data_IF_581526904663
#
_entry.id   IF_581526904663
#
_cell.length_a   1.000
_cell.length_b   1.000
_cell.length_c   1.000
_cell.angle_alpha   90.00
_cell.angle_beta   90.00
_cell.angle_gamma   90.00
#
_symmetry.space_group_name_H-M   'P 1'
#
loop_
_entity.id
_entity.type
_entity.pdbx_description
1 polymer ?
#
# COMPACT_ATOMS: atom_id res chain seq x y z
N UNK A 1 -12.96 -9.94 11.26
CA UNK A 1 -13.73 -8.99 11.48
C UNK A 1 -12.88 -7.89 9.98
N UNK A 2 -13.45 -7.70 8.98
CA UNK A 2 -13.46 -7.12 8.13
C UNK A 2 -13.45 -5.50 8.63
N UNK A 3 -12.89 -4.81 7.51
CA UNK A 3 -12.51 -2.90 7.62
C UNK A 3 -13.81 -2.45 7.59
N UNK A 4 -14.63 -3.12 6.98
CA UNK A 4 -15.99 -1.70 7.05
C UNK A 4 -16.61 -2.30 8.76
N UNK A 5 -16.97 -3.40 8.94
CA UNK A 5 -17.13 -4.01 9.98
C UNK A 5 -16.86 -3.48 11.13
N UNK A 6 -14.84 -3.33 11.26
CA UNK A 6 -15.05 -2.88 12.25
C UNK A 6 -14.44 -1.15 12.35
N UNK A 7 -14.65 -0.55 10.96
CA UNK A 7 -15.24 0.93 11.14
C UNK A 7 -16.98 1.37 11.99
N UNK A 8 -17.72 0.70 11.59
CA UNK A 8 -18.91 0.68 12.48
C UNK A 8 -19.18 0.24 13.59
N UNK A 9 -18.30 -0.83 13.99
CA UNK A 9 -18.35 -1.10 15.24
C UNK A 9 -17.59 -0.23 16.68
N UNK A 10 -16.39 0.51 15.46
CA UNK A 10 -15.36 1.43 16.11
C UNK A 10 -16.12 2.81 16.40
N UNK A 11 -17.09 3.23 15.74
CA UNK A 11 -18.05 4.19 15.62
C UNK A 11 -19.43 4.37 16.79
N UNK A 12 -19.59 2.91 16.62
CA UNK A 12 -20.69 2.65 17.79
C UNK A 12 -19.91 3.09 19.07
N UNK A 13 -18.78 1.69 19.17
CA UNK A 13 -18.18 2.12 20.51
C UNK A 13 -17.91 3.53 20.93
N UNK A 14 -17.37 4.35 19.94
CA UNK A 14 -16.69 5.95 20.58
C UNK A 14 -17.95 6.33 21.06
N UNK A 15 -18.97 6.14 20.36
CA UNK A 15 -20.33 6.88 20.37
C UNK A 15 -20.94 6.60 21.77
N UNK A 16 -20.59 5.40 22.08
CA UNK A 16 -21.04 4.54 23.65
C UNK A 16 -20.04 5.56 25.10
N UNK A 17 -18.75 5.67 24.25
CA UNK A 17 -17.69 5.93 25.01
C UNK A 17 -18.28 7.19 25.64
N UNK A 18 -18.59 8.15 24.25
CA UNK A 18 -18.69 9.77 24.91
C UNK A 18 -20.21 10.15 25.95
N UNK A 19 -20.85 8.79 25.25
CA UNK A 19 -22.55 9.13 25.72
C UNK A 19 -22.04 8.47 27.25
N UNK A 20 -21.56 7.66 27.99
CA UNK A 20 -21.06 6.87 29.59
C UNK A 20 -20.30 8.50 29.83
N UNK A 21 -19.69 9.59 29.38
CA UNK A 21 -18.96 10.49 29.89
C UNK A 21 -19.27 12.10 30.11
N UNK A 22 -20.52 11.88 28.89
CA UNK A 22 -21.17 13.10 28.68
C UNK A 22 -21.55 13.99 30.09
N UNK A 23 -22.33 13.53 31.09
CA UNK A 23 -22.33 13.83 32.08
C UNK A 23 -20.90 14.38 33.09
N UNK A 24 -20.17 14.10 33.02
CA UNK A 24 -18.84 14.25 33.15
C UNK A 24 -18.29 15.65 32.86
N UNK A 25 -18.01 15.57 31.13
CA UNK A 25 -18.11 16.34 30.53
C UNK A 25 -18.63 17.73 30.55
N UNK A 26 -19.91 17.72 31.06
CA UNK A 26 -21.40 18.70 31.31
C UNK A 26 -20.55 19.70 32.63
N UNK A 27 -19.99 18.81 33.26
CA UNK A 27 -19.26 19.15 34.83
C UNK A 27 -18.11 19.36 34.43
N UNK A 28 -16.76 19.36 33.83
CA UNK A 28 -16.04 19.65 33.11
C UNK A 28 -16.09 21.20 32.75
N UNK A 29 -16.92 21.15 31.81
CA UNK A 29 -17.67 22.78 31.20
C UNK A 29 -17.86 23.78 32.26
N UNK A 30 -18.91 23.13 33.28
CA UNK A 30 -19.04 24.03 34.22
C UNK A 30 -18.38 24.64 35.48
N UNK A 31 -17.23 23.58 35.59
CA UNK A 31 -15.77 23.90 36.61
C UNK A 31 -15.02 24.83 35.46
N UNK A 32 -15.02 25.14 34.19
CA UNK A 32 -13.97 25.47 33.18
C UNK A 32 -14.60 26.89 33.39
N UNK A 33 -15.80 27.73 34.10
CA UNK A 33 -16.09 28.52 33.65
C UNK A 33 -15.18 29.71 35.05
N UNK A 34 -14.58 28.73 36.36
CA UNK A 34 -13.71 28.79 36.66
C UNK A 34 -14.06 29.93 38.26
N UNK A 35 -13.29 30.41 39.07
CA UNK A 35 -13.52 31.19 40.04
C UNK A 35 -12.96 33.02 39.68
N UNK A 36 -13.37 33.60 40.51
CA UNK A 36 -13.64 35.49 39.76
C UNK A 36 -11.81 35.41 40.29
N UNK A 37 -10.98 35.81 38.88
CA UNK A 37 -9.68 36.06 38.85
C UNK A 37 -8.99 35.30 38.29
N UNK A 38 -9.41 33.97 37.97
CA UNK A 38 -8.74 32.49 37.43
C UNK A 38 -8.48 32.93 35.65
N UNK A 39 -8.96 33.61 34.93
CA UNK A 39 -8.96 34.24 33.62
C UNK A 39 -7.71 34.75 33.43
N UNK A 40 -6.98 35.30 34.38
CA UNK A 40 -5.51 35.84 34.09
C UNK A 40 -4.04 34.61 34.33
N UNK A 41 -4.34 33.74 34.42
CA UNK A 41 -3.64 32.45 34.46
C UNK A 41 -3.85 31.45 33.38
N UNK A 42 -2.50 31.56 32.89
CA UNK A 42 -2.65 30.85 31.25
C UNK A 42 -2.97 29.50 31.55
N UNK A 43 -2.58 28.60 32.00
CA UNK A 43 -3.12 27.24 32.38
C UNK A 43 -4.93 27.38 32.46
N UNK A 44 -5.49 28.65 33.00
CA UNK A 44 -7.28 28.47 32.85
C UNK A 44 -7.55 28.30 31.37
N UNK A 45 -6.90 28.89 30.92
CA UNK A 45 -7.15 29.62 29.46
C UNK A 45 -7.22 28.04 28.46
N UNK A 46 -6.20 27.52 28.60
CA UNK A 46 -5.97 26.43 28.04
C UNK A 46 -6.47 25.52 28.18
N UNK A 47 -6.58 25.05 29.08
CA UNK A 47 -7.94 24.06 29.84
C UNK A 47 -9.16 24.03 29.30
N UNK A 48 -10.07 25.61 29.77
CA UNK A 48 -11.20 25.53 29.01
C UNK A 48 -11.63 25.03 27.76
N UNK A 49 -10.48 26.24 27.00
CA UNK A 49 -10.26 26.04 25.35
C UNK A 49 -10.15 23.92 25.13
N UNK A 50 -9.69 23.47 25.50
CA UNK A 50 -9.15 22.25 25.69
C UNK A 50 -10.55 21.12 25.97
N UNK A 51 -11.42 21.66 26.63
CA UNK A 51 -12.43 21.22 27.34
C UNK A 51 -13.82 21.42 26.08
N UNK A 52 -13.55 22.24 26.05
CA UNK A 52 -14.75 23.15 24.88
C UNK A 52 -14.64 22.29 23.87
N UNK A 53 -13.18 22.78 23.17
CA UNK A 53 -13.23 22.18 21.85
C UNK A 53 -13.37 20.48 21.91
N UNK A 54 -13.12 19.78 22.94
CA UNK A 54 -12.90 18.29 23.49
C UNK A 54 -14.51 18.15 23.10
N UNK A 55 -15.23 18.33 23.92
CA UNK A 55 -16.58 18.16 23.74
C UNK A 55 -17.71 18.21 22.30
N UNK A 56 -17.07 19.42 22.00
CA UNK A 56 -17.67 19.71 20.26
C UNK A 56 -17.73 18.61 19.14
N UNK A 57 -15.79 17.92 19.51
CA UNK A 57 -15.16 17.48 18.32
C UNK A 57 -15.66 16.39 18.62
N UNK A 58 -15.80 15.44 20.12
CA UNK A 58 -16.24 14.19 20.45
C UNK A 58 -17.65 13.89 19.87
N UNK A 59 -18.81 14.74 20.03
CA UNK A 59 -19.56 14.86 19.68
C UNK A 59 -19.95 14.64 18.34
N UNK A 60 -19.34 15.71 17.53
CA UNK A 60 -19.28 15.86 15.59
C UNK A 60 -18.64 14.54 14.92
N UNK A 61 -17.65 13.73 16.02
CA UNK A 61 -16.65 12.75 15.19
C UNK A 61 -17.42 11.59 15.80
N UNK A 62 -18.82 10.95 16.37
CA UNK A 62 -19.66 9.92 16.47
C UNK A 62 -21.33 10.37 15.92
N UNK A 63 -21.26 11.59 15.40
CA UNK A 63 -22.82 11.80 15.40
C UNK A 63 -23.58 10.79 14.27
N UNK A 64 -22.77 10.27 13.08
CA UNK A 64 -23.40 9.32 12.52
C UNK A 64 -22.23 7.97 12.47
N UNK A 65 -23.14 7.26 12.85
CA UNK A 65 -22.36 5.65 12.79
C UNK A 65 -22.16 4.65 12.01
N UNK A 66 -22.97 4.88 11.02
CA UNK A 66 -23.19 4.27 9.25
C UNK A 66 -21.82 4.88 8.70
N UNK A 67 -21.45 4.09 7.55
CA UNK A 67 -20.43 4.35 6.89
C UNK A 67 -20.80 3.87 5.33
N UNK A 68 -21.28 4.38 4.25
CA UNK A 68 -20.53 5.85 4.26
C UNK A 68 -21.42 7.23 4.87
N UNK A 69 -21.17 8.14 5.12
CA UNK A 69 -21.87 9.24 6.38
C UNK A 69 -20.98 10.25 5.37
N UNK A 70 -21.58 11.55 6.43
CA UNK A 70 -20.98 12.90 5.62
C UNK A 70 -19.31 12.96 5.77
N UNK A 71 -19.14 12.69 7.49
CA UNK A 71 -17.65 12.72 7.35
C UNK A 71 -16.64 11.69 6.77
N UNK A 72 -17.53 10.49 6.65
CA UNK A 72 -16.60 9.06 6.25
C UNK A 72 -17.43 8.63 5.04
N UNK A 73 -16.35 8.87 4.07
CA UNK A 73 -16.97 8.32 2.51
C UNK A 73 -16.55 7.00 2.44
N UNK A 74 -15.78 6.47 3.72
CA UNK A 74 -15.03 4.68 3.37
C UNK A 74 -14.35 4.87 4.93
N UNK A 75 -14.17 2.96 4.90
CA UNK A 75 -13.22 2.76 6.20
C UNK A 75 -12.05 3.40 5.95
N UNK A 76 -11.31 3.37 5.32
CA UNK A 76 -10.11 4.06 5.07
C UNK A 76 -10.18 5.54 5.38
N UNK A 77 -11.14 6.50 4.65
CA UNK A 77 -11.45 7.92 5.19
C UNK A 77 -11.37 7.57 6.79
N UNK A 78 -12.42 6.70 7.55
CA UNK A 78 -12.44 6.49 8.78
C UNK A 78 -11.14 6.83 10.10
N UNK A 79 -10.28 5.63 9.42
CA UNK A 79 -8.84 5.38 9.74
C UNK A 79 -8.15 6.48 10.14
N UNK A 80 -8.29 7.20 8.78
CA UNK A 80 -7.20 8.60 8.91
C UNK A 80 -7.97 9.59 9.56
N UNK A 81 -9.40 9.22 9.74
CA UNK A 81 -10.27 10.83 10.78
C UNK A 81 -9.80 10.40 11.88
N UNK A 82 -9.56 8.99 12.14
CA UNK A 82 -9.22 8.09 14.00
C UNK A 82 -8.20 8.30 14.06
N UNK A 83 -6.90 8.66 13.27
CA UNK A 83 -5.39 9.05 13.46
C UNK A 83 -5.37 10.08 13.92
N UNK A 84 -6.06 10.95 12.79
CA UNK A 84 -5.60 12.96 12.91
C UNK A 84 -6.36 13.21 14.41
N UNK A 85 -7.42 12.26 14.78
CA UNK A 85 -8.20 12.46 16.10
C UNK A 85 -7.76 12.10 17.18
N UNK A 86 -6.84 11.26 17.51
CA UNK A 86 -6.24 10.79 18.24
C UNK A 86 -4.74 11.73 18.10
N UNK A 87 -4.37 12.52 17.10
CA UNK A 87 -3.31 13.05 17.29
C UNK A 87 -3.49 14.58 17.40
N UNK A 88 -4.57 14.97 17.69
CA UNK A 88 -5.43 15.90 18.07
C UNK A 88 -5.44 16.12 19.47
N UNK A 89 -6.12 15.20 19.95
CA UNK A 89 -6.30 14.45 21.24
C UNK A 89 -4.88 14.82 22.18
N UNK A 90 -3.49 14.05 21.70
CA UNK A 90 -2.21 13.89 22.30
C UNK A 90 -1.66 15.75 22.25
N UNK A 91 -2.17 16.31 21.25
CA UNK A 91 -1.65 17.45 21.33
C UNK A 91 -2.03 18.42 22.78
N UNK A 92 -3.61 18.09 23.06
CA UNK A 92 -4.29 18.64 24.24
C UNK A 92 -3.62 18.29 25.45
N UNK A 93 -2.85 16.95 25.15
CA UNK A 93 -2.33 16.51 26.91
C UNK A 93 -1.11 17.08 26.81
N UNK A 94 -0.35 17.11 26.00
CA UNK A 94 1.26 17.98 25.69
C UNK A 94 0.80 19.22 26.42
N UNK A 95 0.26 19.92 26.05
CA UNK A 95 -0.54 21.33 26.46
C UNK A 95 -1.02 21.26 27.82
N UNK A 96 -1.43 20.50 28.18
CA UNK A 96 -1.95 20.20 29.71
C UNK A 96 -0.51 20.07 30.55
N UNK A 97 0.29 19.44 29.93
CA UNK A 97 1.76 18.89 30.58
C UNK A 97 2.91 19.94 30.82
N UNK A 98 2.50 20.88 29.80
CA UNK A 98 3.21 22.42 29.91
C UNK A 98 2.46 23.40 30.90
N UNK A 99 1.26 23.42 30.79
CA UNK A 99 0.44 24.51 31.56
C UNK A 99 0.77 23.94 33.23
N UNK A 100 0.82 22.25 33.37
CA UNK A 100 0.86 21.79 34.56
C UNK A 100 2.69 21.74 35.35
N UNK A 101 3.73 22.22 34.55
CA UNK A 101 5.34 22.03 35.07
C UNK A 101 5.60 23.63 34.68
N UNK A 102 4.67 24.67 34.00
CA UNK A 102 4.56 26.18 34.23
C UNK A 102 4.22 26.65 35.55
N UNK A 103 3.38 25.96 36.09
CA UNK A 103 2.78 26.11 37.11
C UNK A 103 3.61 25.62 38.40
N UNK A 104 3.77 24.27 38.77
CA UNK A 104 4.80 24.07 39.81
C UNK A 104 5.65 24.51 39.52
N UNK A 105 6.41 25.00 38.47
CA UNK A 105 7.72 26.27 38.50
C UNK A 105 7.64 27.53 39.35
N UNK A 106 6.57 27.97 38.87
CA UNK A 106 6.21 29.30 39.42
C UNK A 106 5.86 29.44 40.79
N UNK A 107 4.59 28.23 41.51
CA UNK A 107 4.35 28.00 42.66
C UNK A 107 5.27 27.19 43.90
N UNK A 108 6.48 26.63 42.74
CA UNK A 108 7.23 25.55 44.20
C UNK A 108 6.26 24.61 44.84
N UNK A 109 5.80 23.81 43.87
CA UNK A 109 4.51 22.81 44.15
C UNK A 109 4.99 21.75 43.65
N UNK A 110 4.26 20.42 43.94
CA UNK A 110 4.03 19.55 42.96
C UNK A 110 2.62 19.11 42.67
N UNK A 111 2.00 19.17 41.63
CA UNK A 111 0.85 19.14 41.41
C UNK A 111 0.25 20.05 40.17
N UNK A 112 -0.99 20.07 39.84
CA UNK A 112 -1.66 20.65 39.01
C UNK A 112 -2.86 22.16 39.47
N UNK A 113 -3.04 22.75 38.99
CA UNK A 113 -4.74 23.41 39.59
C UNK A 113 -5.76 22.27 38.94
N UNK A 114 -6.72 22.18 40.22
CA UNK A 114 -7.85 21.90 39.44
C UNK A 114 -8.50 21.69 38.13
N UNK A 115 -8.99 22.46 37.77
CA UNK A 115 -9.27 22.70 36.53
C UNK A 115 -8.30 22.11 35.23
N UNK A 116 -7.07 22.13 35.48
CA UNK A 116 -5.41 20.92 34.45
C UNK A 116 -6.46 19.71 35.00
N UNK A 117 -6.61 19.47 36.28
CA UNK A 117 -6.46 17.97 36.20
C UNK A 117 -8.11 17.02 35.65
N UNK A 118 -8.95 18.16 35.81
CA UNK A 118 -10.34 18.00 35.29
C UNK A 118 -10.21 17.75 33.91
N UNK A 119 -9.68 19.19 33.05
CA UNK A 119 -9.02 19.15 31.56
C UNK A 119 -8.22 17.47 31.33
N UNK A 120 -7.43 17.12 31.76
CA UNK A 120 -6.73 16.33 31.81
C UNK A 120 -7.47 14.61 31.68
N UNK A 121 -8.15 14.67 32.51
CA UNK A 121 -9.03 13.24 32.94
C UNK A 121 -10.05 13.51 31.44
N UNK A 122 -10.47 14.40 31.15
CA UNK A 122 -11.75 14.54 29.91
C UNK A 122 -10.89 14.14 28.74
N UNK A 123 -9.68 14.71 28.44
CA UNK A 123 -8.47 14.26 27.64
C UNK A 123 -8.40 12.31 27.31
N UNK A 124 -7.57 12.02 28.85
CA UNK A 124 -7.58 10.48 28.91
C UNK A 124 -8.72 9.38 28.56
N UNK A 125 -10.19 10.15 28.90
CA UNK A 125 -10.77 9.14 28.33
C UNK A 125 -11.34 9.04 26.99
N UNK A 126 -11.10 10.40 26.39
CA UNK A 126 -11.29 10.53 24.82
C UNK A 126 -10.03 9.82 23.89
N UNK A 127 -8.93 9.66 24.43
CA UNK A 127 -7.78 9.22 24.03
C UNK A 127 -7.26 7.76 24.16
N UNK A 128 -8.49 7.10 25.43
CA UNK A 128 -8.17 5.90 25.61
C UNK A 128 -8.99 5.00 24.97
N UNK A 129 -10.66 5.58 24.86
CA UNK A 129 -11.71 5.43 24.00
C UNK A 129 -10.63 5.27 22.61
N UNK A 130 -10.41 6.19 22.16
CA UNK A 130 -9.75 5.89 20.21
C UNK A 130 -8.64 4.98 20.41
N UNK A 131 -7.74 4.75 21.55
CA UNK A 131 -6.63 4.09 21.43
C UNK A 131 -6.87 2.36 21.55
N UNK A 132 -8.16 2.46 22.22
CA UNK A 132 -9.19 1.05 22.36
C UNK A 132 -9.05 0.75 20.90
N UNK A 133 -10.19 1.49 20.00
CA UNK A 133 -10.39 0.93 19.11
C UNK A 133 -9.65 1.26 17.96
N UNK A 134 -8.26 1.94 17.78
CA UNK A 134 -7.03 1.66 17.07
C UNK A 134 -6.44 0.31 17.61
N UNK A 135 -6.27 -0.16 18.81
CA UNK A 135 -5.67 -1.49 18.97
C UNK A 135 -6.38 -2.98 18.57
N UNK A 136 -8.01 -2.63 18.29
CA UNK A 136 -8.67 -3.28 17.85
C UNK A 136 -8.94 -3.11 16.65
N UNK A 137 -8.37 -2.93 15.44
CA UNK A 137 -8.10 -2.56 13.92
C UNK A 137 -7.76 -3.95 13.87
N UNK A 138 -8.43 -4.25 12.66
CA UNK A 138 -8.17 -5.82 12.26
C UNK A 138 -6.96 -5.58 11.72
N UNK A 139 -5.85 -5.60 11.52
CA UNK A 139 -4.74 -5.92 11.18
C UNK A 139 -4.88 -6.35 9.56
N UNK A 140 -4.41 -5.75 8.55
CA UNK A 140 -4.62 -6.50 7.57
C UNK A 140 -4.26 -7.74 7.80
N UNK A 141 -5.59 -8.94 7.36
CA UNK A 141 -5.05 -10.35 7.20
C UNK A 141 -4.04 -10.36 6.65
N UNK A 142 -2.44 -10.61 7.20
CA UNK A 142 -1.49 -10.39 7.32
C UNK A 142 -1.59 -10.79 5.24
N UNK A 143 -0.50 -9.99 4.61
CA UNK A 143 -0.96 -9.92 3.25
C UNK A 143 0.54 -11.26 3.17
N UNK A 144 0.09 -12.76 3.51
CA UNK A 144 0.23 -13.53 2.82
C UNK A 144 -0.83 -12.76 1.00
N UNK A 145 0.47 -11.82 0.86
CA UNK A 145 1.13 -11.72 -0.56
C UNK A 145 0.65 -13.62 -1.00
N UNK A 146 -0.21 -14.19 -1.56
CA UNK A 146 -0.38 -15.43 -2.02
C UNK A 146 0.92 -15.84 -2.34
N UNK A 147 1.58 -17.18 -2.04
CA UNK A 147 3.28 -17.69 -2.83
C UNK A 147 2.95 -17.11 -4.09
N UNK A 148 1.72 -17.45 -4.93
CA UNK A 148 1.41 -16.96 -6.09
C UNK A 148 1.66 -15.49 -6.70
N UNK A 149 1.20 -14.26 -5.60
CA UNK A 149 1.35 -12.88 -6.36
C UNK A 149 3.15 -12.43 -5.84
N UNK A 150 3.47 -13.58 -5.03
CA UNK A 150 5.02 -12.93 -4.67
C UNK A 150 5.90 -13.14 -5.44
N UNK A 151 5.51 -14.93 -5.87
CA UNK A 151 6.53 -15.21 -7.24
C UNK A 151 5.93 -14.75 -8.68
N UNK A 152 4.53 -13.91 -8.73
CA UNK A 152 4.39 -13.43 -10.07
C UNK A 152 5.63 -12.10 -9.26
N UNK A 153 5.99 -11.30 -8.67
CA UNK A 153 6.18 -10.11 -8.62
C UNK A 153 7.73 -9.96 -8.88
N UNK A 154 8.24 -11.65 -8.27
CA UNK A 154 9.75 -11.99 -8.24
C UNK A 154 9.99 -12.02 -9.82
N UNK A 155 8.90 -12.64 -10.70
CA UNK A 155 9.71 -12.83 -12.14
C UNK A 155 9.01 -11.36 -12.80
N UNK A 156 8.39 -10.08 -12.33
CA UNK A 156 8.14 -9.08 -12.50
C UNK A 156 9.48 -8.35 -12.09
N UNK A 157 10.29 -8.04 -11.03
CA UNK A 157 11.68 -7.79 -10.58
C UNK A 157 12.86 -8.33 -11.57
N UNK A 158 13.02 -9.85 -11.61
CA UNK A 158 13.73 -10.77 -12.76
C UNK A 158 13.88 -9.85 -13.51
N UNK A 159 12.69 -9.89 -14.39
CA UNK A 159 12.99 -8.85 -15.91
C UNK A 159 13.24 -7.52 -15.75
N UNK A 160 12.80 -6.92 -14.80
CA UNK A 160 13.06 -5.61 -14.71
C UNK A 160 14.93 -5.36 -14.53
N UNK A 161 15.14 -6.46 -13.95
CA UNK A 161 16.50 -6.46 -13.62
C UNK A 161 17.25 -7.21 -14.76
N UNK A 162 16.90 -7.52 -15.90
CA UNK A 162 17.47 -8.44 -16.42
C UNK A 162 18.50 -7.97 -17.30
N UNK A 163 19.06 -6.38 -17.66
CA UNK A 163 20.00 -6.00 -17.99
C UNK A 163 21.20 -6.26 -17.38
N UNK A 164 20.84 -6.09 -15.96
CA UNK A 164 21.88 -6.18 -15.19
C UNK A 164 23.05 -7.55 -15.42
N UNK A 165 22.38 -8.51 -15.67
CA UNK A 165 22.40 -10.12 -15.35
C UNK A 165 23.20 -10.32 -17.00
N UNK A 166 22.63 -9.63 -17.44
CA UNK A 166 23.26 -9.37 -19.13
C UNK A 166 24.98 -8.66 -18.86
N UNK A 167 24.92 -7.47 -18.36
CA UNK A 167 25.51 -6.83 -17.97
C UNK A 167 26.76 -7.67 -16.82
N UNK A 168 26.49 -8.19 -15.94
CA UNK A 168 27.54 -9.48 -15.08
C UNK A 168 28.50 -10.31 -16.21
N UNK A 169 27.25 -10.71 -17.13
CA UNK A 169 28.18 -11.93 -18.10
C UNK A 169 29.00 -11.34 -18.86
N UNK A 170 29.23 -9.80 -19.41
CA UNK A 170 30.33 -9.01 -20.30
C UNK A 170 31.27 -9.38 -20.01
N UNK A 171 32.01 -9.27 -18.99
CA UNK A 171 33.33 -9.67 -18.42
C UNK A 171 33.43 -10.94 -17.79
N UNK A 172 34.20 -11.86 -18.15
CA UNK A 172 34.21 -13.09 -16.96
C UNK A 172 35.95 -12.59 -16.04
N UNK A 173 35.63 -12.52 -15.03
CA UNK A 173 37.10 -11.92 -13.95
C UNK A 173 38.52 -12.58 -14.03
N UNK A 174 38.55 -14.01 -14.66
CA UNK A 174 39.53 -13.97 -14.93
C UNK A 174 39.63 -15.04 -15.98
N UNK A 175 39.25 -14.14 -17.27
CA UNK A 175 39.54 -13.93 -18.90
C UNK A 175 39.22 -15.39 -19.23
N UNK A 176 38.01 -16.02 -18.76
CA UNK A 176 36.90 -17.56 -18.96
C UNK A 176 36.65 -16.97 -20.39
N UNK A 177 35.79 -17.92 -21.19
CA UNK A 177 34.68 -17.45 -21.98
C UNK A 177 33.64 -16.81 -21.60
N UNK A 178 32.86 -15.96 -22.34
CA UNK A 178 31.91 -14.98 -22.05
C UNK A 178 30.76 -15.52 -22.96
N UNK A 179 29.11 -15.68 -21.77
CA UNK A 179 28.24 -16.00 -22.96
C UNK A 179 27.70 -14.91 -23.80
N UNK A 180 27.29 -15.13 -24.76
CA UNK A 180 27.34 -13.40 -25.69
C UNK A 180 25.99 -13.17 -26.03
N UNK A 181 25.36 -12.30 -25.59
CA UNK A 181 23.52 -11.55 -25.94
C UNK A 181 23.47 -10.80 -27.17
N UNK A 182 23.28 -11.98 -28.33
CA UNK A 182 22.53 -11.35 -29.17
C UNK A 182 21.51 -11.01 -30.14
N UNK A 183 20.56 -11.95 -29.00
CA UNK A 183 19.03 -12.09 -30.08
C UNK A 183 17.93 -12.71 -28.58
N UNK A 184 17.39 -12.38 -29.59
CA UNK A 184 15.83 -13.37 -28.45
C UNK A 184 16.03 -14.59 -27.98
N UNK A 185 16.69 -15.22 -28.66
CA UNK A 185 17.31 -17.34 -28.12
C UNK A 185 18.18 -17.01 -26.88
N UNK A 186 19.26 -15.98 -27.27
CA UNK A 186 20.26 -15.97 -25.87
C UNK A 186 19.84 -15.24 -24.93
N UNK A 187 18.58 -14.53 -25.25
CA UNK A 187 17.87 -13.40 -24.11
C UNK A 187 16.64 -14.80 -23.26
N UNK A 188 16.35 -15.42 -24.05
CA UNK A 188 15.09 -17.00 -23.67
C UNK A 188 16.19 -17.68 -22.49
N UNK A 189 17.13 -18.21 -23.26
CA UNK A 189 18.48 -18.95 -22.62
C UNK A 189 18.72 -19.08 -21.23
N UNK A 190 19.35 -17.52 -21.56
CA UNK A 190 19.94 -16.76 -19.81
C UNK A 190 18.64 -16.29 -18.95
N UNK A 191 17.31 -16.03 -19.59
CA UNK A 191 16.28 -15.52 -18.39
C UNK A 191 15.79 -17.26 -17.78
N UNK A 192 15.50 -18.05 -18.81
CA UNK A 192 15.00 -19.10 -18.42
C UNK A 192 16.11 -19.97 -17.16
N UNK A 193 17.57 -19.85 -17.17
CA UNK A 193 18.12 -20.08 -15.90
C UNK A 193 18.22 -19.22 -14.98
N UNK A 194 17.77 -18.10 -15.33
CA UNK A 194 17.53 -16.98 -14.05
C UNK A 194 15.99 -17.62 -13.43
N UNK A 195 14.73 -18.05 -13.83
CA UNK A 195 13.47 -18.59 -13.88
C UNK A 195 13.93 -20.14 -13.33
N UNK A 196 14.65 -20.89 -13.61
CA UNK A 196 14.54 -22.35 -12.85
C UNK A 196 15.52 -22.22 -11.57
N UNK A 197 16.27 -21.16 -11.30
CA UNK A 197 16.99 -20.85 -10.01
C UNK A 197 15.79 -20.73 -8.75
N UNK A 198 14.76 -20.54 -8.70
CA UNK A 198 13.84 -19.66 -8.34
C UNK A 198 12.22 -20.90 -8.22
N UNK A 199 12.07 -21.10 -9.40
CA UNK A 199 11.16 -22.11 -10.22
C UNK A 199 11.28 -23.47 -10.48
N UNK A 200 11.25 -24.46 -9.49
CA UNK A 200 11.20 -26.26 -9.90
C UNK A 200 10.48 -26.24 -10.84
N UNK A 201 9.60 -25.67 -11.28
CA UNK A 201 8.66 -26.02 -12.40
C UNK A 201 8.63 -25.10 -13.87
N UNK A 202 9.83 -24.95 -14.61
CA UNK A 202 10.00 -24.29 -15.65
C UNK A 202 9.57 -24.82 -17.13
N UNK A 203 8.39 -24.80 -17.59
CA UNK A 203 8.29 -25.42 -18.65
C UNK A 203 8.36 -25.03 -20.11
N UNK A 204 8.90 -25.33 -21.05
CA UNK A 204 9.09 -25.27 -21.92
C UNK A 204 7.46 -25.29 -23.11
N UNK A 205 6.41 -24.66 -23.14
CA UNK A 205 5.07 -25.08 -23.37
C UNK A 205 5.21 -25.14 -25.31
N UNK A 206 4.78 -26.22 -25.95
CA UNK A 206 4.64 -26.56 -26.81
C UNK A 206 3.12 -26.62 -27.50
N UNK A 207 2.44 -25.05 -27.25
CA UNK A 207 0.98 -24.71 -27.34
C UNK A 207 0.93 -25.35 -29.25
N UNK A 208 0.02 -26.14 -28.99
CA UNK A 208 -0.07 -26.69 -30.38
C UNK A 208 -1.77 -27.18 -30.44
N UNK A 209 -2.46 -26.25 -30.72
CA UNK A 209 -4.22 -26.61 -31.16
C UNK A 209 -4.25 -25.53 -32.92
N UNK A 210 -3.77 -27.07 -33.29
CA UNK A 210 -4.17 -26.48 -35.24
C UNK A 210 -4.15 -25.39 -35.81
N UNK A 211 -2.67 -25.21 -35.89
CA UNK A 211 -2.01 -23.99 -37.09
C UNK A 211 -0.69 -25.07 -37.38
N UNK A 212 -0.29 -25.05 -38.33
CA UNK A 212 0.51 -25.52 -39.50
C UNK A 212 1.63 -24.38 -39.24
N UNK A 213 2.67 -24.60 -38.84
CA UNK A 213 3.40 -24.97 -39.65
C UNK A 213 4.37 -23.63 -38.70
N UNK A 214 5.28 -23.41 -37.32
CA UNK A 214 6.01 -22.87 -36.69
C UNK A 214 6.19 -23.87 -34.88
N UNK A 215 7.11 -24.69 -35.28
CA UNK A 215 7.83 -25.54 -34.43
C UNK A 215 8.76 -24.56 -33.49
N UNK A 216 9.08 -24.57 -32.68
CA UNK A 216 10.11 -23.70 -31.55
C UNK A 216 10.16 -22.14 -31.32
N UNK A 217 8.96 -21.52 -30.59
CA UNK A 217 8.97 -20.38 -29.80
C UNK A 217 9.65 -20.65 -28.26
N UNK A 218 10.56 -20.77 -27.94
CA UNK A 218 10.57 -20.90 -26.28
C UNK A 218 9.78 -20.10 -25.26
N UNK A 219 8.78 -20.52 -24.80
CA UNK A 219 8.29 -19.75 -24.10
C UNK A 219 7.94 -20.56 -22.62
N UNK A 220 7.94 -19.40 -21.72
CA UNK A 220 7.95 -20.50 -20.48
C UNK A 220 6.86 -20.66 -19.94
N UNK A 221 6.24 -21.55 -19.55
CA UNK A 221 5.14 -21.64 -19.05
C UNK A 221 5.39 -22.32 -17.50
N UNK A 222 4.75 -21.31 -16.23
CA UNK A 222 5.21 -21.61 -14.89
C UNK A 222 3.84 -22.31 -14.50
N UNK A 223 2.83 -23.52 -14.89
CA UNK A 223 1.71 -23.87 -14.61
C UNK A 223 1.00 -23.72 -13.20
N UNK A 224 1.81 -23.83 -12.11
CA UNK A 224 1.51 -23.42 -10.58
C UNK A 224 1.03 -22.20 -10.34
N UNK A 225 1.28 -21.23 -11.52
CA UNK A 225 1.01 -19.59 -11.04
C UNK A 225 0.39 -18.97 -12.73
N UNK A 226 -0.29 -20.13 -13.36
CA UNK A 226 -1.15 -20.45 -14.60
C UNK A 226 -0.80 -19.46 -15.58
N UNK A 227 0.38 -18.85 -15.18
CA UNK A 227 1.18 -17.74 -16.07
C UNK A 227 2.36 -18.28 -17.22
N UNK A 228 2.40 -16.94 -18.01
CA UNK A 228 3.37 -17.53 -19.12
C UNK A 228 3.99 -16.56 -18.98
N UNK A 229 5.45 -16.64 -19.77
CA UNK A 229 6.60 -15.98 -19.87
C UNK A 229 7.29 -15.93 -21.42
N UNK A 230 6.84 -14.17 -21.67
CA UNK A 230 7.61 -14.50 -23.26
C UNK A 230 8.78 -12.95 -23.08
N UNK A 231 9.50 -13.64 -23.98
CA UNK A 231 10.98 -12.62 -24.00
C UNK A 231 10.96 -12.52 -25.34
N UNK A 232 10.88 -10.90 -26.03
CA UNK A 232 11.16 -10.07 -27.17
C UNK A 232 12.32 -9.48 -27.27
N UNK A 233 13.33 -9.30 -28.33
CA UNK A 233 14.23 -8.98 -28.21
C UNK A 233 14.38 -7.91 -29.41
N UNK A 234 14.49 -6.84 -28.78
CA UNK A 234 14.60 -5.23 -30.01
C UNK A 234 15.70 -4.82 -30.87
N UNK A 235 15.48 -5.45 -31.88
CA UNK A 235 16.22 -5.85 -33.34
C UNK A 235 15.81 -4.32 -34.05
N UNK A 236 16.69 -2.83 -34.02
CA UNK A 236 16.08 -1.89 -34.51
C UNK A 236 14.74 -1.28 -33.99
N UNK A 237 14.60 -0.14 -34.49
CA UNK A 237 13.07 0.54 -34.58
C UNK A 237 11.95 -0.01 -35.05
N UNK A 238 11.70 -1.07 -35.13
CA UNK A 238 10.51 -1.34 -35.13
C UNK A 238 9.94 -1.82 -34.06
N UNK A 239 9.23 -0.47 -33.36
CA UNK A 239 8.08 -1.08 -32.32
C UNK A 239 7.00 -1.61 -32.60
N UNK A 240 6.78 -1.58 -34.08
CA UNK A 240 5.10 -1.96 -35.22
C UNK A 240 5.23 -3.37 -34.99
N UNK A 241 6.41 -4.21 -35.22
CA UNK A 241 6.30 -5.56 -35.64
C UNK A 241 6.50 -6.21 -34.39
N UNK A 242 6.99 -5.84 -33.01
CA UNK A 242 6.92 -5.91 -31.51
C UNK A 242 5.73 -6.18 -31.08
N UNK A 243 4.83 -5.00 -31.27
CA UNK A 243 3.36 -4.70 -30.81
C UNK A 243 2.30 -5.68 -31.78
N UNK A 244 2.80 -6.04 -32.49
CA UNK A 244 2.32 -6.76 -33.34
C UNK A 244 2.36 -8.42 -32.87
N UNK A 245 3.44 -8.60 -32.75
CA UNK A 245 3.98 -10.06 -32.39
C UNK A 245 3.05 -10.37 -30.80
N UNK A 246 3.14 -9.10 -29.90
CA UNK A 246 2.75 -9.14 -28.52
C UNK A 246 1.22 -9.37 -28.92
N UNK A 247 0.67 -8.63 -29.56
CA UNK A 247 -1.01 -8.76 -29.76
C UNK A 247 -1.17 -9.91 -30.02
N UNK A 248 -0.39 -10.71 -31.06
CA UNK A 248 -0.88 -12.34 -31.44
C UNK A 248 -0.63 -13.02 -30.46
N UNK A 249 0.40 -12.80 -29.16
CA UNK A 249 0.66 -13.89 -27.92
C UNK A 249 -0.23 -13.25 -27.29
N UNK A 250 -1.05 -12.43 -26.91
CA UNK A 250 -2.10 -12.03 -26.17
C UNK A 250 -3.09 -12.76 -26.72
N UNK A 251 -3.73 -13.09 -28.08
CA UNK A 251 -4.64 -13.86 -28.56
C UNK A 251 -4.85 -15.22 -28.06
N UNK A 252 -3.11 -15.71 -29.06
CA UNK A 252 -2.69 -17.53 -28.59
C UNK A 252 -3.01 -17.59 -27.06
N UNK A 253 -2.30 -17.19 -26.18
CA UNK A 253 -1.78 -17.04 -24.90
C UNK A 253 -3.40 -17.20 -23.95
N UNK A 254 -4.08 -16.01 -24.68
CA UNK A 254 -5.78 -15.88 -23.89
C UNK A 254 -6.60 -16.79 -24.43
N UNK A 255 -6.47 -17.78 -25.44
CA UNK A 255 -7.35 -18.55 -25.58
C UNK A 255 -7.04 -20.34 -24.76
N UNK A 256 -5.92 -20.18 -23.87
CA UNK A 256 -5.52 -21.47 -23.04
C UNK A 256 -6.50 -21.19 -22.06
N UNK A 257 -6.98 -22.16 -21.60
CA UNK A 257 -7.40 -22.47 -20.30
C UNK A 257 -7.25 -22.33 -19.01
N UNK A 258 -5.30 -23.24 -19.24
CA UNK A 258 -4.45 -22.87 -18.82
C UNK A 258 -3.43 -21.93 -18.49
N UNK A 259 -3.93 -21.11 -18.59
CA UNK A 259 -2.88 -19.59 -18.80
C UNK A 259 -3.97 -18.03 -18.70
N UNK A 260 -3.75 -16.93 -17.65
CA UNK A 260 -4.25 -16.40 -17.42
C UNK A 260 -3.86 -15.37 -16.80
N UNK A 261 -2.50 -15.27 -16.89
CA UNK A 261 -1.67 -14.28 -16.54
C UNK A 261 -0.38 -14.13 -17.34
N UNK A 262 0.40 -13.11 -18.64
CA UNK A 262 1.30 -13.08 -19.00
C UNK A 262 2.40 -12.02 -18.72
N UNK A 263 3.58 -12.04 -18.45
CA UNK A 263 4.55 -11.13 -18.74
C UNK A 263 5.69 -11.55 -19.78
N UNK A 264 5.79 -9.85 -20.19
CA UNK A 264 6.33 -9.91 -21.97
C UNK A 264 7.80 -9.05 -21.41
N UNK A 265 8.97 -9.60 -21.56
CA UNK A 265 9.84 -9.25 -21.09
C UNK A 265 10.65 -8.43 -22.80
N UNK A 266 10.64 -7.16 -22.84
CA UNK A 266 10.82 -6.40 -23.88
C UNK A 266 12.28 -5.79 -23.70
N UNK A 267 13.33 -6.98 -23.89
CA UNK A 267 14.80 -6.32 -23.96
C UNK A 267 15.14 -5.78 -25.16
N UNK A 268 15.40 -4.23 -24.93
CA UNK A 268 16.00 -3.11 -26.44
C UNK A 268 17.21 -2.30 -25.02
N UNK A 269 18.51 -3.27 -25.44
CA UNK A 269 19.85 -3.14 -25.08
C UNK A 269 19.88 -1.76 -25.77
N UNK A 270 20.19 -1.40 -26.82
CA UNK A 270 20.32 -0.34 -27.78
C UNK A 270 19.34 0.93 -27.71
N UNK A 271 18.18 0.85 -26.88
CA UNK A 271 17.60 1.90 -26.78
C UNK A 271 16.64 2.32 -28.22
N UNK A 272 16.17 1.35 -28.70
CA UNK A 272 15.90 1.08 -29.92
C UNK A 272 14.44 1.76 -30.25
N UNK A 273 13.51 1.65 -28.59
CA UNK A 273 12.28 2.51 -28.80
C UNK A 273 12.32 3.52 -28.25
N UNK A 274 11.71 4.15 -28.77
CA UNK A 274 11.08 6.17 -28.45
C UNK A 274 10.43 6.32 -27.33
N UNK A 275 9.18 5.79 -26.73
CA UNK A 275 8.76 5.67 -26.16
C UNK A 275 8.39 4.66 -25.12
N UNK A 276 9.09 3.84 -23.97
CA UNK A 276 9.43 2.64 -23.76
C UNK A 276 8.43 2.51 -22.60
N UNK A 277 8.03 3.87 -21.82
CA UNK A 277 7.29 4.24 -20.83
C UNK A 277 5.46 3.95 -21.28
N UNK A 278 5.18 4.34 -22.71
CA UNK A 278 4.08 4.66 -22.98
C UNK A 278 3.90 3.01 -23.87
N UNK A 279 5.05 2.51 -24.32
CA UNK A 279 4.44 1.48 -24.88
C UNK A 279 4.43 -0.14 -23.39
N UNK A 280 4.82 0.11 -22.39
CA UNK A 280 4.69 -0.46 -21.25
C UNK A 280 3.31 -0.21 -20.87
N UNK A 281 2.80 0.79 -21.11
CA UNK A 281 1.43 0.86 -19.85
C UNK A 281 0.50 0.88 -20.79
N UNK A 282 0.62 1.26 -22.26
CA UNK A 282 -0.44 0.97 -23.52
C UNK A 282 -0.96 -0.62 -23.31
N UNK A 283 0.45 -1.32 -23.18
CA UNK A 283 0.09 -3.21 -23.36
C UNK A 283 -0.13 -3.72 -22.57
N UNK A 284 0.13 -3.61 -21.07
CA UNK A 284 0.13 -4.06 -19.61
C UNK A 284 -1.43 -3.52 -19.22
N UNK A 285 -2.06 -4.68 -20.18
CA UNK A 285 -3.63 -3.94 -19.74
C UNK A 285 -4.52 -5.41 -19.51
N UNK A 286 -5.13 -5.94 -18.84
CA UNK A 286 -6.21 -7.47 -18.92
C UNK A 286 -6.39 -7.39 -20.51
N UNK A 287 -6.66 -8.37 -21.07
CA UNK A 287 -7.13 -9.17 -22.14
C UNK A 287 -8.20 -10.22 -22.25
N UNK A 288 -8.97 -10.64 -23.22
CA UNK A 288 -9.94 -11.97 -23.47
C UNK A 288 -8.97 -12.79 -22.48
N UNK A 289 -9.27 -13.99 -21.61
CA UNK A 289 -8.38 -14.76 -21.44
C UNK A 289 -7.58 -14.52 -20.16
N UNK A 290 -6.95 -13.14 -20.57
CA UNK A 290 -5.76 -13.09 -20.05
C UNK A 290 -6.41 -12.00 -18.88
N UNK A 291 -6.14 -12.69 -17.25
CA UNK A 291 -6.76 -10.72 -16.29
C UNK A 291 -5.93 -10.63 -15.63
N UNK A 292 -4.02 -10.80 -16.37
CA UNK A 292 -3.30 -9.68 -15.70
C UNK A 292 -2.23 -9.96 -17.14
N UNK A 293 -1.95 -8.41 -17.20
CA UNK A 293 -0.95 -8.92 -18.36
C UNK A 293 0.44 -7.34 -17.80
N UNK A 294 1.52 -8.33 -17.83
CA UNK A 294 2.54 -6.86 -17.75
C UNK A 294 3.58 -7.02 -18.69
N UNK A 295 3.77 -6.10 -19.01
CA UNK A 295 4.89 -5.73 -20.61
C UNK A 295 5.65 -4.83 -19.41
N UNK A 296 7.17 -5.39 -19.64
CA UNK A 296 7.96 -5.03 -19.29
C UNK A 296 9.61 -4.56 -19.99
N UNK A 297 9.65 -3.46 -20.21
CA UNK A 297 11.01 -2.58 -20.85
C UNK A 297 12.54 -3.09 -20.51
N UNK A 298 13.18 -3.62 -20.63
CA UNK A 298 14.31 -3.73 -19.57
C UNK A 298 15.67 -3.42 -21.04
N UNK A 299 16.88 -2.32 -20.65
CA UNK A 299 16.56 -1.48 -18.78
C UNK A 299 15.93 -0.41 -19.07
N UNK A 300 15.20 -0.48 -17.98
CA UNK A 300 14.05 0.80 -17.43
C UNK A 300 14.59 2.03 -17.68
N UNK A 301 14.28 2.85 -18.42
CA UNK A 301 13.95 4.23 -18.67
C UNK A 301 12.90 5.15 -18.27
#
# INVERSE_FOLDING_TARGET
MDKMEWAVESLEYLRKARIAIDDEFRGAMQDAKGYPGSWKDPWHGTSRDIISNLYHYSEEFVADVRIPNEMFASPERFEQGLVAYRAFVQAMVDDLDEEQAAYELKHKIVGAPHIVDVARRQVFHVLGAIDYTLARKPSPPAATVSSETADLDLIVTLARRFHESVLALKTHPHGGAVYAIKDEWDCQYLFRSILAAYFPDVREEEWSPSVAGSASRCEFFLKPLRAMVELKYVRKSDTTKIKKELANDFVDYGGNSEVDRLICLVYDPDNHLKNPAGFQSDLSKPRTGLIDVKVIVSPPR
#
